data_IF_984935012368
#
_entry.id   IF_984935012368
#
_cell.length_a   1.000
_cell.length_b   1.000
_cell.length_c   1.000
_cell.angle_alpha   90.00
_cell.angle_beta   90.00
_cell.angle_gamma   90.00
#
_symmetry.space_group_name_H-M   'P 1'
#
loop_
_entity.id
_entity.type
_entity.pdbx_description
1 polymer ?
#
# COMPACT_ATOMS: atom_id res chain seq x y z
N UNK A 1 3.77 -35.49 1.50
CA UNK A 1 4.29 -34.18 2.50
C UNK A 1 4.03 -33.29 1.13
N UNK A 2 4.63 -33.20 0.14
CA UNK A 2 4.66 -32.41 -1.23
C UNK A 2 3.32 -31.88 -1.69
N UNK A 3 2.54 -33.04 -2.00
CA UNK A 3 0.98 -32.61 -2.17
C UNK A 3 0.24 -31.79 -1.68
N UNK A 4 0.34 -31.85 -0.24
CA UNK A 4 -0.26 -31.12 0.64
C UNK A 4 0.51 -29.23 0.55
N UNK A 5 1.49 -29.24 0.37
CA UNK A 5 2.29 -28.25 0.16
C UNK A 5 1.58 -27.25 -1.41
N UNK A 6 1.72 -28.34 -2.12
CA UNK A 6 0.85 -27.70 -3.56
C UNK A 6 -0.88 -27.41 -3.33
N UNK A 7 -1.31 -27.90 -2.63
CA UNK A 7 -2.86 -28.00 -2.60
C UNK A 7 -3.20 -26.64 -1.10
N UNK A 8 -2.14 -25.91 -0.17
CA UNK A 8 -2.51 -25.18 0.61
C UNK A 8 -1.91 -23.66 -0.30
N UNK A 9 -0.99 -23.83 -0.95
CA UNK A 9 -0.45 -22.79 -2.54
C UNK A 9 -1.16 -22.48 -3.32
N UNK A 10 -2.47 -23.27 -3.58
CA UNK A 10 -3.51 -23.25 -4.72
C UNK A 10 -4.70 -22.43 -4.21
N UNK A 11 -4.61 -22.57 -2.88
CA UNK A 11 -5.72 -22.01 -1.68
C UNK A 11 -6.38 -20.44 -2.15
N UNK A 12 -7.11 -19.59 -2.44
CA UNK A 12 -7.77 -18.81 -2.23
C UNK A 12 -7.36 -18.12 -1.18
N UNK A 13 -7.17 -18.14 -0.02
CA UNK A 13 -6.18 -17.50 1.23
C UNK A 13 -4.87 -17.35 0.96
N UNK A 14 -4.04 -18.33 0.13
CA UNK A 14 -3.00 -18.11 0.09
C UNK A 14 -2.28 -16.63 -0.28
N UNK A 15 -2.92 -15.67 -1.10
CA UNK A 15 -2.59 -14.64 -1.66
C UNK A 15 -2.97 -13.73 -0.36
N UNK A 16 -3.89 -13.61 -0.01
CA UNK A 16 -4.48 -12.59 1.33
C UNK A 16 -3.42 -12.81 2.24
N UNK A 17 -3.20 -13.94 2.71
CA UNK A 17 -2.60 -14.38 3.70
C UNK A 17 -1.19 -13.89 4.04
N UNK A 18 -0.35 -14.30 2.83
CA UNK A 18 1.12 -13.44 2.26
C UNK A 18 0.67 -12.30 2.36
N UNK A 19 0.20 -11.46 1.69
CA UNK A 19 -0.35 -9.60 1.45
C UNK A 19 -0.30 -9.61 3.28
N UNK A 20 -1.01 -9.89 3.93
CA UNK A 20 -1.10 -9.34 5.14
C UNK A 20 -0.55 -9.77 6.04
N UNK A 21 0.39 -10.79 6.26
CA UNK A 21 1.53 -11.23 6.54
C UNK A 21 2.50 -10.50 6.39
N UNK A 22 2.91 -10.08 5.33
CA UNK A 22 4.04 -9.04 4.56
C UNK A 22 3.53 -7.92 5.05
N UNK A 23 2.40 -7.21 5.02
CA UNK A 23 2.12 -6.05 5.45
C UNK A 23 2.41 -5.66 6.55
N UNK A 24 1.56 -6.84 7.17
CA UNK A 24 2.14 -6.50 9.49
C UNK A 24 3.89 -6.91 9.67
N UNK A 25 4.45 -7.65 8.76
CA UNK A 25 6.12 -7.34 8.90
C UNK A 25 6.37 -6.24 9.07
N UNK A 26 6.53 -5.23 7.60
CA UNK A 26 6.49 -4.43 7.43
C UNK A 26 6.32 -3.16 8.04
N UNK A 27 5.14 -2.86 8.56
CA UNK A 27 4.14 -2.19 9.36
C UNK A 27 4.97 -2.27 10.79
N UNK A 28 5.34 -3.37 10.94
CA UNK A 28 6.41 -3.96 12.85
C UNK A 28 7.59 -3.44 12.30
N UNK A 29 8.09 -3.55 11.51
CA UNK A 29 9.27 -2.57 11.06
C UNK A 29 10.04 -1.20 11.18
N UNK A 30 8.53 -0.37 10.26
CA UNK A 30 8.43 0.62 9.87
C UNK A 30 8.05 1.41 11.23
N UNK A 31 6.64 0.52 11.87
CA UNK A 31 7.16 1.54 13.45
C UNK A 31 8.50 1.36 14.24
N UNK A 32 9.18 0.21 14.39
CA UNK A 32 10.64 0.54 15.19
C UNK A 32 11.58 1.52 14.13
N UNK A 33 11.37 1.46 13.15
CA UNK A 33 12.45 2.05 12.27
C UNK A 33 12.00 3.84 11.75
N UNK A 34 12.53 4.49 12.16
CA UNK A 34 11.99 6.65 11.73
C UNK A 34 12.23 6.66 10.21
N UNK A 35 11.24 6.45 9.36
CA UNK A 35 11.45 6.43 7.68
C UNK A 35 12.13 7.88 7.26
N UNK A 36 11.78 9.21 7.92
CA UNK A 36 12.16 10.13 7.91
C UNK A 36 13.61 10.42 8.24
N UNK A 37 14.79 9.90 8.87
CA UNK A 37 15.83 9.47 9.07
C UNK A 37 16.88 8.24 8.24
N UNK A 38 17.79 8.99 7.79
CA UNK A 38 18.51 7.94 7.26
C UNK A 38 19.28 6.93 8.12
N UNK A 39 19.50 5.74 7.40
CA UNK A 39 20.45 4.87 8.12
C UNK A 39 19.62 3.18 8.01
N UNK A 40 18.43 3.35 7.82
CA UNK A 40 17.49 2.61 7.60
C UNK A 40 17.53 1.53 5.95
N UNK A 41 16.88 -0.04 6.35
CA UNK A 41 16.84 -0.67 5.44
C UNK A 41 15.95 -0.55 4.37
N UNK A 42 15.21 0.61 4.66
CA UNK A 42 13.90 0.67 3.40
C UNK A 42 14.85 1.30 2.22
N UNK A 43 14.11 0.58 0.60
CA UNK A 43 15.18 0.95 -0.31
C UNK A 43 14.43 1.94 -0.65
N UNK A 44 15.12 2.65 -1.21
CA UNK A 44 14.80 4.02 -2.09
C UNK A 44 13.77 3.77 -3.49
N UNK A 45 12.96 4.75 -3.46
CA UNK A 45 12.03 4.80 -4.48
C UNK A 45 12.76 4.43 -5.97
N UNK A 46 12.55 3.17 -6.57
CA UNK A 46 12.97 2.98 -7.62
C UNK A 46 12.43 3.92 -8.74
N UNK A 47 11.52 4.68 -8.79
CA UNK A 47 11.28 5.55 -9.33
C UNK A 47 11.57 7.01 -9.45
N UNK A 48 11.68 7.44 -7.66
CA UNK A 48 12.63 8.50 -7.92
C UNK A 48 13.84 8.55 -8.01
N UNK A 49 14.68 7.25 -7.99
CA UNK A 49 16.11 7.00 -8.34
C UNK A 49 16.15 7.44 -9.70
N UNK A 50 15.50 6.77 -10.58
CA UNK A 50 15.50 6.56 -12.11
C UNK A 50 15.26 8.15 -12.62
N UNK A 51 13.90 8.84 -12.29
CA UNK A 51 13.12 10.23 -12.25
C UNK A 51 13.90 11.11 -12.12
N UNK A 52 14.19 11.59 -11.00
CA UNK A 52 14.07 12.18 -9.89
C UNK A 52 12.96 13.04 -9.15
N UNK A 53 11.55 12.68 -10.12
CA UNK A 53 10.59 12.87 -9.41
C UNK A 53 9.42 11.81 -8.31
N UNK A 54 8.36 12.68 -7.91
CA UNK A 54 7.50 11.96 -6.61
C UNK A 54 6.40 11.12 -7.45
N UNK A 55 6.30 10.06 -7.60
CA UNK A 55 5.39 9.49 -7.92
C UNK A 55 4.35 9.52 -6.93
N UNK A 56 2.91 9.13 -6.92
CA UNK A 56 1.60 9.16 -6.87
C UNK A 56 1.84 8.43 -5.06
N UNK A 57 2.31 7.75 -5.07
CA UNK A 57 2.61 6.87 -3.91
C UNK A 57 3.57 7.07 -3.24
N UNK A 58 5.30 8.12 -3.15
CA UNK A 58 6.10 8.46 -2.84
C UNK A 58 5.50 9.32 -1.35
N UNK A 59 6.28 8.53 -0.07
CA UNK A 59 6.08 8.87 1.56
C UNK A 59 4.89 8.22 2.30
N UNK A 60 4.65 7.09 1.31
CA UNK A 60 3.84 6.10 1.78
C UNK A 60 3.61 5.76 3.07
N UNK A 61 5.24 5.15 3.08
CA UNK A 61 5.98 4.71 4.51
C UNK A 61 6.34 5.80 5.54
N UNK A 62 6.54 6.56 5.47
CA UNK A 62 6.69 7.85 6.20
C UNK A 62 5.39 8.14 6.84
N UNK A 63 4.29 8.45 5.59
CA UNK A 63 2.61 8.92 6.21
C UNK A 63 2.13 7.01 7.05
N UNK A 64 2.71 5.88 6.77
CA UNK A 64 2.47 4.79 7.51
C UNK A 64 3.42 5.19 9.20
N UNK A 65 4.23 5.26 8.94
CA UNK A 65 5.24 5.58 10.21
C UNK A 65 4.15 6.64 11.30
N UNK A 66 3.69 8.06 10.81
CA UNK A 66 3.04 9.27 11.03
C UNK A 66 2.26 8.50 11.75
N UNK A 67 0.98 7.98 11.31
CA UNK A 67 0.13 7.46 11.35
C UNK A 67 -0.10 6.75 12.61
N UNK A 68 1.27 5.64 12.73
CA UNK A 68 1.25 4.52 13.74
C UNK A 68 1.59 5.12 14.88
N UNK A 69 2.22 6.31 14.74
CA UNK A 69 2.74 7.09 16.07
C UNK A 69 1.33 8.17 16.17
N UNK A 70 0.39 8.37 15.51
CA UNK A 70 -0.83 9.48 16.16
C UNK A 70 -0.34 10.75 15.63
N UNK A 71 0.44 10.80 14.77
CA UNK A 71 1.18 12.45 14.10
C UNK A 71 0.19 12.51 12.82
N UNK A 72 -1.09 12.71 12.56
CA UNK A 72 -2.13 12.54 11.67
C UNK A 72 -1.86 14.11 10.83
N UNK A 73 -1.49 14.99 11.29
CA UNK A 73 -0.48 15.92 10.36
C UNK A 73 0.70 15.93 9.62
N UNK A 74 1.38 15.24 10.27
CA UNK A 74 2.95 14.94 9.85
C UNK A 74 2.13 14.13 8.48
N UNK A 75 1.65 12.40 9.00
CA UNK A 75 0.77 11.72 7.79
C UNK A 75 -0.07 12.31 6.75
N UNK A 76 -0.36 13.56 6.86
CA UNK A 76 -1.15 14.58 5.87
C UNK A 76 -0.41 15.03 4.70
N UNK A 77 0.92 15.37 5.66
CA UNK A 77 2.14 16.35 4.90
C UNK A 77 3.16 15.31 3.93
N UNK A 78 3.09 13.97 4.67
CA UNK A 78 4.12 13.08 3.81
C UNK A 78 3.17 12.26 2.62
N UNK A 79 1.61 12.63 2.26
CA UNK A 79 1.05 12.06 1.69
C UNK A 79 -0.64 12.00 1.50
N UNK A 80 -0.96 13.19 1.52
CA UNK A 80 -2.31 13.91 1.16
C UNK A 80 -3.65 12.66 0.55
N UNK A 81 -3.36 12.44 -0.94
CA UNK A 81 -4.06 11.46 -1.32
C UNK A 81 -4.06 9.65 -1.03
N UNK A 82 -2.85 9.39 -0.87
CA UNK A 82 -2.09 8.09 -0.53
C UNK A 82 -3.40 8.09 0.96
N UNK A 83 -3.19 8.81 2.20
CA UNK A 83 -4.00 9.01 3.55
C UNK A 83 -5.24 9.13 2.93
N UNK A 84 -6.21 9.54 1.93
CA UNK A 84 -7.59 9.38 1.56
C UNK A 84 -7.73 8.61 1.16
N UNK A 85 -6.62 7.53 0.45
CA UNK A 85 -7.40 6.64 -0.36
C UNK A 85 -6.84 5.25 0.62
N UNK A 86 -6.47 5.56 1.14
CA UNK A 86 -5.93 4.30 2.79
C UNK A 86 -7.69 3.27 2.93
N UNK A 87 -8.70 4.41 3.35
CA UNK A 87 -9.81 3.77 4.01
C UNK A 87 -10.27 2.84 2.86
N UNK A 88 -10.47 3.24 1.51
CA UNK A 88 -11.02 2.64 1.13
C UNK A 88 -9.95 1.10 0.18
N UNK A 89 -8.91 1.80 -0.05
CA UNK A 89 -7.93 0.23 -0.03
C UNK A 89 -7.93 -0.77 1.18
N UNK A 90 -8.26 -0.70 2.49
CA UNK A 90 -8.15 -1.28 3.02
C UNK A 90 -9.44 -1.84 3.41
N UNK A 91 -10.59 -1.24 2.99
CA UNK A 91 -12.04 -2.59 2.82
C UNK A 91 -11.63 -3.25 1.72
N UNK A 92 -10.65 -2.71 0.60
CA UNK A 92 -10.99 -3.54 -0.77
C UNK A 92 -10.19 -5.19 -0.26
N UNK A 93 -9.05 -4.72 0.69
CA UNK A 93 -7.83 -5.78 1.07
C UNK A 93 -8.58 -6.51 2.47
N UNK A 94 -9.73 -5.80 2.88
CA UNK A 94 -10.25 -7.22 4.26
C UNK A 94 -11.19 -7.57 3.87
N UNK A 95 -12.29 -7.30 2.26
CA UNK A 95 -13.12 -8.15 1.54
C UNK A 95 -12.25 -9.19 0.73
N UNK A 96 -11.25 -8.76 0.45
CA UNK A 96 -10.44 -9.57 -0.12
C UNK A 96 -9.94 -10.48 0.74
N UNK A 97 -9.76 -10.60 2.21
CA UNK A 97 -9.04 -11.50 2.71
C UNK A 97 -10.07 -12.11 3.43
N UNK A 98 -11.58 -11.79 3.66
CA UNK A 98 -12.39 -12.89 4.09
C UNK A 98 -13.09 -13.79 3.41
N UNK A 99 -13.01 -12.86 2.03
CA UNK A 99 -13.65 -13.88 0.77
C UNK A 99 -12.20 -15.25 0.32
N UNK A 100 -11.24 -14.55 0.58
CA UNK A 100 -10.16 -16.11 0.51
C UNK A 100 -10.30 -17.00 1.75
N UNK A 101 -10.47 -16.50 2.74
CA UNK A 101 -10.60 -17.17 3.81
C UNK A 101 -12.06 -18.32 3.69
N UNK A 102 -13.03 -17.69 3.09
CA UNK A 102 -14.33 -18.30 3.07
C UNK A 102 -14.06 -19.20 1.61
N UNK A 103 -12.63 -19.50 0.90
CA UNK A 103 -12.51 -20.32 -0.08
C UNK A 103 -13.10 -19.78 -1.58
N UNK A 104 -12.90 -18.52 -1.53
CA UNK A 104 -13.57 -18.01 -2.47
C UNK A 104 -13.14 -17.09 -3.21
N UNK A 105 -12.39 -17.03 -4.75
CA UNK A 105 -11.83 -15.59 -5.02
C UNK A 105 -12.76 -14.69 -5.47
N UNK A 106 -12.35 -13.36 -4.60
CA UNK A 106 -13.05 -12.23 -5.39
C UNK A 106 -11.65 -11.36 -5.76
N UNK A 107 -12.63 -10.72 -6.58
CA UNK A 107 -11.50 -9.57 -7.68
C UNK A 107 -12.73 -8.48 -7.66
N UNK A 108 -11.75 -7.26 -7.01
CA UNK A 108 -12.70 -5.90 -7.61
C UNK A 108 -13.03 -5.40 -8.78
N UNK A 109 -14.09 -5.31 -9.49
CA UNK A 109 -14.25 -4.89 -10.83
C UNK A 109 -14.84 -3.69 -10.65
N UNK A 110 -13.75 -2.81 -10.78
CA UNK A 110 -13.96 -1.10 -10.91
C UNK A 110 -14.64 -1.14 -12.62
N UNK A 111 -15.12 -0.08 -12.52
CA UNK A 111 -15.95 0.23 -13.58
C UNK A 111 -14.72 1.27 -14.58
N UNK A 112 -14.88 1.07 -15.96
CA UNK A 112 -13.92 2.04 -16.57
C UNK A 112 -14.10 3.63 -15.95
N UNK A 113 -14.87 3.93 -15.83
CA UNK A 113 -14.86 5.61 -14.85
C UNK A 113 -14.39 5.65 -14.03
N UNK A 114 -14.12 4.89 -13.33
CA UNK A 114 -13.87 5.07 -11.98
C UNK A 114 -12.34 4.87 -11.79
N UNK A 115 -11.48 3.60 -12.90
CA UNK A 115 -10.12 3.45 -13.03
C UNK A 115 -9.69 4.96 -14.00
N UNK A 116 -10.23 5.68 -14.87
CA UNK A 116 -9.95 6.87 -15.75
C UNK A 116 -9.98 7.95 -14.49
N UNK A 117 -11.21 8.15 -13.25
CA UNK A 117 -10.70 9.11 -12.50
C UNK A 117 -9.82 8.82 -11.36
N UNK A 118 -9.40 7.51 -10.68
CA UNK A 118 -8.20 7.02 -9.88
C UNK A 118 -6.93 7.67 -10.61
N UNK A 119 -7.04 7.05 -12.04
CA UNK A 119 -5.66 7.83 -12.88
C UNK A 119 -5.49 9.09 -12.63
N UNK A 120 -6.62 9.86 -13.43
CA UNK A 120 -6.47 11.42 -13.51
C UNK A 120 -6.29 12.14 -12.32
N UNK A 121 -6.72 11.24 -10.60
CA UNK A 121 -5.75 11.95 -9.76
C UNK A 121 -5.22 11.62 -9.90
N UNK A 122 -4.10 10.53 -9.45
CA UNK A 122 -2.97 9.80 -9.40
C UNK A 122 -2.08 10.67 -10.26
N UNK A 123 -2.18 11.21 -12.11
CA UNK A 123 -1.72 12.05 -12.30
C UNK A 123 -1.79 13.32 -11.89
N UNK A 124 -2.81 14.32 -11.70
CA UNK A 124 -2.94 15.27 -11.30
C UNK A 124 -2.24 15.40 -9.91
N UNK A 125 -2.11 14.72 -9.01
CA UNK A 125 -1.02 14.37 -7.52
C UNK A 125 -0.09 14.40 -7.92
N UNK A 126 0.51 13.66 -9.14
CA UNK A 126 1.96 13.51 -9.00
C UNK A 126 2.59 14.96 -9.62
N UNK A 127 1.46 15.77 -11.01
CA UNK A 127 2.28 17.53 -11.56
C UNK A 127 1.89 18.07 -10.20
N UNK A 128 0.95 18.04 -9.02
CA UNK A 128 0.96 19.02 -8.20
C UNK A 128 2.34 19.47 -7.13
N UNK A 129 2.18 17.94 -7.02
CA UNK A 129 3.58 17.78 -5.73
C UNK A 129 4.62 18.07 -6.15
N UNK A 130 5.47 17.37 -7.54
CA UNK A 130 6.38 18.17 -8.53
C UNK A 130 6.92 19.44 -8.74
N UNK A 131 5.80 20.46 -8.79
CA UNK A 131 5.38 21.41 -8.85
C UNK A 131 6.07 22.26 -8.35
N UNK A 132 4.85 21.89 -7.13
CA UNK A 132 5.01 23.06 -5.25
C UNK A 132 5.24 21.97 -4.63
#
# INVERSE_FOLDING_TARGET
>A
MAERGLTTLRHPAAAPLAVAAAGLAGAAYVYGTNPHEPGHLLPQCPFRYVTGLLCPACGGTRMVYDLMHGQFTAAWHDNRVLLLAAPFALVLLGRWFVEGLRGRRWRPELRPRTQALILGIAVTWTIVRNLY
#
